data_IF_292042054453
#
_entry.id   IF_292042054453
#
_cell.length_a   1.000
_cell.length_b   1.000
_cell.length_c   1.000
_cell.angle_alpha   90.00
_cell.angle_beta   90.00
_cell.angle_gamma   90.00
#
_symmetry.space_group_name_H-M   'P 1'
#
loop_
_entity.id
_entity.type
_entity.pdbx_description
1 polymer ?
#
# COMPACT_ATOMS: atom_id res chain seq x y z
N UNK A 1 -6.71 7.57 12.43
CA UNK A 1 -4.90 7.61 12.18
C UNK A 1 -5.12 5.94 11.70
N UNK A 2 -3.71 5.64 10.89
CA UNK A 2 -3.99 4.24 10.38
C UNK A 2 -2.81 3.93 11.58
N UNK A 3 -2.85 2.93 11.66
CA UNK A 3 -1.76 2.39 12.43
C UNK A 3 -1.09 0.63 11.96
N UNK A 4 0.10 0.83 12.28
CA UNK A 4 0.75 -0.58 10.87
C UNK A 4 1.59 -1.11 12.32
N UNK A 5 0.81 -2.31 12.53
CA UNK A 5 2.00 -3.55 13.56
C UNK A 5 2.36 -4.46 12.93
N UNK A 6 3.74 -5.03 13.39
CA UNK A 6 4.30 -6.20 12.69
C UNK A 6 3.64 -7.41 12.93
N UNK A 7 3.59 -8.01 12.31
CA UNK A 7 2.79 -9.73 12.28
C UNK A 7 3.90 -10.52 13.25
N UNK A 8 3.78 -11.98 12.94
CA UNK A 8 4.98 -12.71 13.10
C UNK A 8 5.31 -13.46 11.73
N UNK A 9 4.73 -12.72 10.39
CA UNK A 9 5.28 -12.83 9.73
C UNK A 9 5.90 -11.98 9.36
N UNK A 10 7.72 -12.21 8.77
CA UNK A 10 8.68 -11.14 8.07
C UNK A 10 7.94 -9.92 7.41
N UNK A 11 8.29 -8.73 7.98
CA UNK A 11 7.88 -7.22 6.89
C UNK A 11 6.55 -7.48 6.53
N UNK A 12 5.75 -8.37 7.30
CA UNK A 12 4.11 -7.86 7.12
C UNK A 12 3.80 -7.36 8.31
N UNK A 13 2.42 -5.97 8.29
CA UNK A 13 1.88 -5.50 9.13
C UNK A 13 0.32 -5.42 8.81
N UNK A 14 0.06 -5.57 10.15
CA UNK A 14 -1.46 -5.31 10.31
C UNK A 14 -1.93 -4.38 10.11
N UNK A 15 -2.62 -3.43 9.71
CA UNK A 15 -3.39 -2.03 9.24
C UNK A 15 -4.49 -2.11 9.97
N UNK A 16 -4.76 -1.17 10.76
CA UNK A 16 -5.78 -0.91 11.81
C UNK A 16 -5.94 0.71 11.67
N UNK A 17 -7.49 1.31 12.05
CA UNK A 17 -7.76 2.65 12.48
C UNK A 17 -8.69 2.28 13.70
N UNK A 18 -8.28 2.90 14.86
CA UNK A 18 -9.32 2.58 15.94
C UNK A 18 -9.20 1.48 16.16
N UNK A 19 -10.36 1.18 16.66
CA UNK A 19 -10.51 -0.64 16.65
C UNK A 19 -10.75 -1.54 15.43
N UNK A 20 -10.42 -0.68 14.47
CA UNK A 20 -11.39 -1.66 13.35
C UNK A 20 -9.84 -2.06 12.63
N UNK A 21 -10.09 -2.94 11.80
CA UNK A 21 -9.10 -3.49 11.39
C UNK A 21 -9.33 -3.33 9.69
N UNK A 22 -8.27 -3.36 9.29
CA UNK A 22 -8.48 -2.71 7.64
C UNK A 22 -7.82 -3.63 6.70
N UNK A 23 -6.26 -4.25 7.38
CA UNK A 23 -6.21 -5.49 6.27
C UNK A 23 -4.65 -5.45 6.61
N UNK A 24 -4.25 -6.03 5.81
CA UNK A 24 -2.46 -6.38 5.81
C UNK A 24 -1.74 -5.79 5.08
N UNK A 25 -0.61 -5.87 5.04
CA UNK A 25 0.27 -5.22 4.33
C UNK A 25 1.99 -5.71 3.97
N UNK A 26 2.51 -6.12 3.21
CA UNK A 26 4.05 -6.87 2.89
C UNK A 26 4.10 -5.90 2.64
N UNK A 27 5.76 -5.48 2.91
CA UNK A 27 6.40 -4.24 2.55
C UNK A 27 7.64 -4.38 2.92
N UNK A 28 8.97 -4.05 2.30
CA UNK A 28 10.48 -3.52 2.25
C UNK A 28 10.79 -2.54 2.13
N UNK A 29 11.57 -1.80 2.96
CA UNK A 29 12.22 -0.30 2.27
C UNK A 29 13.19 -0.47 1.51
N UNK A 30 13.78 0.39 0.92
CA UNK A 30 15.39 0.40 0.65
C UNK A 30 15.58 1.96 0.69
N UNK A 31 16.37 2.54 1.20
CA UNK A 31 16.57 3.96 1.14
C UNK A 31 15.18 4.67 1.81
N UNK A 32 14.93 5.16 1.00
CA UNK A 32 13.54 6.28 0.90
C UNK A 32 12.54 5.74 -0.03
N UNK A 33 12.47 4.76 -0.44
CA UNK A 33 11.35 3.75 -1.28
C UNK A 33 11.00 2.48 -0.75
N UNK A 34 9.74 2.25 -0.62
CA UNK A 34 8.71 1.34 -0.18
C UNK A 34 8.62 0.63 -1.63
N UNK A 35 8.86 -0.79 -1.08
CA UNK A 35 8.06 -1.84 -2.18
C UNK A 35 7.01 -2.73 -1.28
N UNK A 36 6.23 -2.49 -1.86
CA UNK A 36 4.46 -3.14 -1.23
C UNK A 36 4.28 -4.63 -2.06
N UNK A 37 4.81 -5.65 -1.88
CA UNK A 37 4.30 -6.58 -2.28
C UNK A 37 3.41 -7.38 -2.66
N UNK A 38 2.72 -7.14 -1.46
CA UNK A 38 1.14 -7.75 -0.95
C UNK A 38 0.08 -6.87 0.18
N UNK A 39 -0.95 -6.87 -0.66
CA UNK A 39 -1.97 -5.70 0.13
C UNK A 39 -3.09 -6.69 0.03
N UNK A 40 -3.77 -6.86 1.27
CA UNK A 40 -5.01 -7.36 1.08
C UNK A 40 -6.08 -6.55 2.21
N UNK A 41 -7.21 -6.29 1.67
CA UNK A 41 -7.91 -5.52 2.90
C UNK A 41 -8.90 -6.71 3.42
N UNK A 42 -9.79 -6.05 3.94
CA UNK A 42 -10.89 -6.79 4.64
C UNK A 42 -12.35 -6.81 3.51
N UNK A 43 -13.00 -7.95 3.18
CA UNK A 43 -13.55 -8.31 1.97
C UNK A 43 -14.43 -6.90 2.31
N UNK A 44 -15.30 -6.94 3.79
CA UNK A 44 -16.35 -5.80 4.17
C UNK A 44 -15.85 -4.24 3.19
N UNK A 45 -14.93 -4.29 3.27
CA UNK A 45 -14.55 -2.89 3.22
C UNK A 45 -13.84 -2.27 1.49
N UNK A 46 -14.24 -3.47 0.52
CA UNK A 46 -13.99 -3.64 -0.88
C UNK A 46 -14.74 -2.50 -1.49
N UNK A 47 -13.64 -1.83 -2.20
CA UNK A 47 -14.71 -0.87 -2.89
C UNK A 47 -15.02 0.83 -2.44
N UNK A 48 -14.14 0.38 -1.29
CA UNK A 48 -14.42 1.98 -0.43
C UNK A 48 -13.03 2.47 -0.42
N UNK A 49 -11.96 2.34 -1.40
CA UNK A 49 -11.07 3.28 -1.66
C UNK A 49 -9.61 3.11 -0.23
N UNK A 50 -9.99 1.54 0.13
CA UNK A 50 -9.02 1.33 1.24
C UNK A 50 -7.74 1.48 1.14
N UNK A 51 -7.39 0.50 0.00
CA UNK A 51 -6.06 0.20 -0.68
C UNK A 51 -4.91 1.62 -0.71
N UNK A 52 -5.77 2.64 -1.48
CA UNK A 52 -4.95 3.70 -1.77
C UNK A 52 -5.07 4.17 -0.53
N UNK A 53 -5.79 4.49 -0.03
CA UNK A 53 -5.31 5.16 1.82
C UNK A 53 -4.41 4.87 2.47
N UNK A 54 -4.34 3.43 2.37
CA UNK A 54 -2.90 2.54 3.11
C UNK A 54 -1.75 2.91 2.22
N UNK A 55 -1.72 3.29 1.02
CA UNK A 55 -0.36 3.32 0.74
C UNK A 55 0.00 4.35 0.65
N UNK A 56 -1.24 5.62 0.69
CA UNK A 56 -0.33 7.04 1.01
C UNK A 56 -0.36 7.28 2.26
N UNK A 57 -1.14 6.70 3.22
CA UNK A 57 -0.47 6.69 4.71
C UNK A 57 1.78 6.17 4.77
N UNK A 58 1.78 5.09 4.32
CA UNK A 58 2.59 4.78 4.42
C UNK A 58 4.09 5.57 3.46
N UNK A 59 3.39 6.57 2.26
CA UNK A 59 4.24 7.39 1.67
C UNK A 59 4.41 9.04 2.63
N UNK A 60 3.24 8.67 3.21
CA UNK A 60 3.28 10.32 4.36
C UNK A 60 4.44 10.37 5.33
N UNK A 61 5.17 9.19 5.70
CA UNK A 61 6.22 9.34 6.71
C UNK A 61 7.08 10.26 5.90
N UNK A 62 7.74 11.03 7.17
CA UNK A 62 8.88 12.23 6.31
C UNK A 62 10.07 11.51 5.69
N UNK A 63 10.58 10.36 5.90
CA UNK A 63 11.41 9.90 5.24
C UNK A 63 11.68 9.01 3.89
N UNK A 64 10.38 8.53 3.36
CA UNK A 64 9.46 7.87 2.33
C UNK A 64 9.17 8.90 1.69
N UNK A 65 9.88 8.69 0.33
CA UNK A 65 9.75 9.36 -1.18
C UNK A 65 9.26 9.13 -1.99
N UNK A 66 8.90 7.64 -1.93
CA UNK A 66 7.86 6.68 -2.98
C UNK A 66 7.94 5.78 -2.79
N UNK A 67 6.73 5.28 -3.38
CA UNK A 67 5.91 3.95 -2.63
C UNK A 67 6.05 3.10 -4.29
N UNK A 68 5.93 1.72 -4.14
CA UNK A 68 5.29 0.88 -5.35
C UNK A 68 4.71 -0.30 -5.03
N UNK A 69 3.91 -0.50 -5.54
CA UNK A 69 3.02 -1.77 -5.37
C UNK A 69 2.74 -2.71 -6.33
N UNK A 70 3.29 -4.06 -6.39
CA UNK A 70 2.87 -4.98 -7.39
C UNK A 70 1.20 -5.43 -6.85
N UNK A 71 0.51 -4.87 -8.37
CA UNK A 71 -1.16 -5.25 -8.23
C UNK A 71 -1.54 -5.58 -8.82
N UNK A 72 -2.32 -6.63 -8.43
CA UNK A 72 -3.20 -7.74 -8.73
C UNK A 72 -3.63 -6.90 -10.62
N UNK A 73 -4.05 -7.85 -11.53
CA UNK A 73 -3.92 -7.08 -12.56
C UNK A 73 -5.79 -6.43 -12.59
N UNK A 74 -6.66 -6.79 -12.12
CA UNK A 74 -7.58 -5.75 -12.12
C UNK A 74 -7.93 -4.73 -10.80
N UNK A 75 -6.56 -4.53 -10.40
CA UNK A 75 -6.28 -3.26 -9.75
C UNK A 75 -5.50 -2.24 -10.39
N UNK A 76 -5.12 -2.57 -11.17
CA UNK A 76 -3.83 -1.53 -12.37
C UNK A 76 -4.96 -0.06 -12.54
N UNK A 77 -5.82 -0.36 -12.68
CA UNK A 77 -6.73 1.00 -13.36
C UNK A 77 -6.87 1.84 -12.25
N UNK A 78 -7.12 0.99 -10.66
CA UNK A 78 -8.04 1.34 -9.42
C UNK A 78 -6.20 2.34 -9.41
N UNK A 79 -5.52 1.64 -9.20
CA UNK A 79 -3.94 2.45 -8.56
C UNK A 79 -4.16 3.67 -9.49
N UNK A 80 -3.23 3.30 -10.96
CA UNK A 80 -3.48 4.67 -11.98
C UNK A 80 -4.43 5.98 -11.28
N UNK A 81 -6.09 5.62 -11.07
CA UNK A 81 -6.68 6.47 -10.86
C UNK A 81 -6.03 7.27 -9.40
N UNK A 82 -5.74 6.92 -8.80
CA UNK A 82 -5.18 7.00 -7.68
C UNK A 82 -3.71 7.90 -7.56
N UNK A 83 -3.51 7.82 -8.79
CA UNK A 83 -2.21 8.72 -9.26
C UNK A 83 -0.76 7.62 -9.04
N UNK A 84 -1.28 6.98 -9.36
CA UNK A 84 0.21 5.97 -9.60
C UNK A 84 0.73 5.60 -10.64
N UNK A 85 1.84 5.38 -11.03
CA UNK A 85 2.54 5.08 -12.80
C UNK A 85 2.76 3.68 -13.10
N UNK A 86 2.16 2.83 -13.92
CA UNK A 86 2.59 1.77 -14.10
C UNK A 86 3.69 1.88 -14.42
N UNK A 87 4.95 1.12 -13.87
CA UNK A 87 6.53 1.43 -13.90
C UNK A 87 6.86 -0.02 -15.14
N UNK A 88 6.07 -1.04 -14.35
CA UNK A 88 6.71 -1.94 -15.80
C UNK A 88 5.42 -2.52 -16.70
N UNK A 89 5.09 -2.98 -17.28
CA UNK A 89 4.23 -3.51 -18.83
C UNK A 89 3.14 -3.07 -17.96
N UNK A 90 3.15 -4.29 -16.67
CA UNK A 90 2.09 -4.98 -16.06
C UNK A 90 1.88 -4.80 -14.29
N UNK A 91 2.62 -4.70 -13.43
CA UNK A 91 1.92 -4.98 -12.52
C UNK A 91 2.92 -3.83 -11.22
N UNK A 92 3.80 -3.57 -11.70
CA UNK A 92 4.49 -2.74 -10.40
C UNK A 92 3.95 -0.93 -11.39
N UNK A 93 3.64 -0.53 -10.68
CA UNK A 93 3.04 0.66 -9.83
C UNK A 93 3.91 1.72 -8.94
N UNK A 94 4.31 3.01 -9.16
CA UNK A 94 5.08 3.36 -8.34
C UNK A 94 4.42 5.32 -8.07
N UNK A 95 4.37 5.22 -6.69
CA UNK A 95 3.70 6.58 -6.72
C UNK A 95 4.94 7.69 -5.64
N UNK A 96 5.10 9.00 -6.09
CA UNK A 96 6.32 9.75 -5.50
C UNK A 96 5.68 10.74 -4.81
N UNK A 97 6.21 10.96 -3.48
CA UNK A 97 5.82 12.22 -2.64
C UNK A 97 5.66 13.46 -4.00
N UNK A 98 4.84 14.61 -3.76
CA UNK A 98 4.90 15.38 -4.57
C UNK A 98 5.87 16.66 -3.89
#
# INVERSE_FOLDING_TARGET
RMVFEPTSQDQTFTVSTGAQRLGYVTYHRKDRSIVATNLQIEPYLEGLDIESQILDALLSHEDVEQIQILSPINLISYYEEAGFECQTKHILLTKKKS
#
